data_IF_450299153386
#
_entry.id   IF_450299153386
#
_cell.length_a   1.000
_cell.length_b   1.000
_cell.length_c   1.000
_cell.angle_alpha   90.00
_cell.angle_beta   90.00
_cell.angle_gamma   90.00
#
_symmetry.space_group_name_H-M   'P 1'
#
loop_
_entity.id
_entity.type
_entity.pdbx_description
1 polymer ?
#
# COMPACT_ATOMS: atom_id res chain seq x y z
N UNK A 1 16.55 34.33 -3.95
CA UNK A 1 17.53 33.30 -4.59
C UNK A 1 18.56 32.27 -3.63
N UNK A 2 19.71 33.08 -3.86
CA UNK A 2 21.14 32.14 -3.23
C UNK A 2 20.48 31.92 -2.08
N UNK A 3 19.66 32.39 -1.24
CA UNK A 3 19.18 32.11 0.29
C UNK A 3 18.25 30.61 0.30
N UNK A 4 17.39 30.71 -0.70
CA UNK A 4 16.71 29.25 -0.73
C UNK A 4 17.13 27.98 -1.57
N UNK A 5 17.97 28.48 -2.61
CA UNK A 5 19.03 27.43 -3.33
C UNK A 5 19.67 26.81 -2.00
N UNK A 6 20.38 27.76 -1.15
CA UNK A 6 21.07 27.38 -0.19
C UNK A 6 20.46 26.45 1.05
N UNK A 7 19.25 26.58 1.77
CA UNK A 7 18.23 26.17 2.15
C UNK A 7 18.01 24.72 1.88
N UNK A 8 17.82 24.39 0.22
CA UNK A 8 17.43 23.16 -0.50
C UNK A 8 18.56 22.65 -0.39
N UNK A 9 19.37 22.65 -0.63
CA UNK A 9 21.06 21.93 -0.27
C UNK A 9 21.24 21.64 1.13
N UNK A 10 20.98 22.12 1.76
CA UNK A 10 21.04 22.07 3.47
C UNK A 10 19.95 20.82 4.04
N UNK A 11 19.32 20.81 3.24
CA UNK A 11 18.02 19.58 3.81
C UNK A 11 18.40 18.18 2.11
N UNK A 12 18.38 18.47 1.44
CA UNK A 12 18.45 17.32 0.59
C UNK A 12 19.41 16.32 0.51
N UNK A 13 20.64 17.34 0.74
CA UNK A 13 22.17 16.69 0.70
C UNK A 13 21.88 15.68 2.37
N UNK A 14 21.88 15.82 3.28
CA UNK A 14 21.80 15.02 4.51
C UNK A 14 20.84 13.94 4.08
N UNK A 15 19.54 13.83 3.58
CA UNK A 15 18.48 13.09 3.61
C UNK A 15 19.42 12.16 2.18
N UNK A 16 20.26 12.38 1.08
CA UNK A 16 20.70 11.55 0.27
C UNK A 16 22.09 10.87 1.22
N UNK A 17 22.80 11.65 1.77
CA UNK A 17 23.74 11.04 2.45
C UNK A 17 23.28 9.59 3.49
N UNK A 18 21.98 10.20 3.77
CA UNK A 18 21.46 9.42 4.74
C UNK A 18 20.73 8.16 3.81
N UNK A 19 20.42 8.26 2.48
CA UNK A 19 19.53 7.09 1.71
C UNK A 19 21.06 6.23 1.06
N UNK A 20 22.22 6.73 0.77
CA UNK A 20 23.13 6.30 0.43
C UNK A 20 23.83 5.01 1.39
N UNK A 21 23.77 5.90 2.88
CA UNK A 21 24.47 5.16 4.22
C UNK A 21 24.33 4.10 4.73
N UNK A 22 22.50 3.94 4.40
CA UNK A 22 21.54 3.15 4.68
C UNK A 22 21.63 2.30 3.85
N UNK A 23 22.15 2.50 2.19
CA UNK A 23 22.38 1.56 1.02
C UNK A 23 23.21 0.78 1.45
N UNK A 24 24.20 1.40 2.23
CA UNK A 24 25.63 0.77 2.04
C UNK A 24 25.65 -0.30 3.59
N UNK A 25 25.31 0.05 4.69
CA UNK A 25 24.75 -0.45 5.98
C UNK A 25 24.00 -1.68 5.55
N UNK A 26 22.95 -1.74 4.99
CA UNK A 26 22.68 -2.81 4.57
C UNK A 26 23.51 -4.19 3.19
N UNK A 27 23.89 -3.25 2.29
CA UNK A 27 24.65 -3.99 1.75
C UNK A 27 25.59 -4.98 2.54
N UNK A 28 26.27 -4.49 3.73
CA UNK A 28 27.50 -4.90 4.42
C UNK A 28 26.69 -6.27 5.20
N UNK A 29 25.28 -5.90 5.82
CA UNK A 29 24.63 -7.07 6.51
C UNK A 29 24.18 -8.17 5.63
N UNK A 30 23.29 -7.79 4.42
CA UNK A 30 22.64 -8.90 3.65
C UNK A 30 22.17 -8.38 2.40
N UNK A 31 22.85 -8.82 1.20
CA UNK A 31 22.38 -8.25 -0.53
C UNK A 31 20.86 -8.40 -0.39
N UNK A 32 20.26 -9.25 0.22
CA UNK A 32 19.10 -9.35 0.35
C UNK A 32 18.25 -8.21 0.46
N UNK A 33 18.52 -7.20 1.56
CA UNK A 33 17.89 -6.31 1.98
C UNK A 33 18.22 -4.81 0.89
N UNK A 34 19.13 -5.10 0.21
CA UNK A 34 19.79 -3.78 -0.65
C UNK A 34 18.32 -4.02 -2.22
N UNK A 35 18.29 -5.43 -2.03
CA UNK A 35 17.05 -4.89 -3.29
C UNK A 35 15.90 -5.05 -2.88
N UNK A 36 15.24 -5.16 -1.63
CA UNK A 36 14.50 -4.58 -1.31
C UNK A 36 13.91 -3.27 -1.00
N UNK A 37 15.02 -2.26 -1.02
CA UNK A 37 15.38 -1.22 -0.67
C UNK A 37 15.16 -0.17 -2.06
N UNK A 38 15.77 -1.08 -2.84
CA UNK A 38 15.49 -0.02 -4.08
C UNK A 38 13.89 -0.43 -4.87
N UNK A 39 13.53 -1.65 -4.86
CA UNK A 39 12.00 -2.29 -5.10
C UNK A 39 11.09 -0.75 -3.88
N UNK A 40 11.67 -1.02 -2.90
CA UNK A 40 10.53 0.05 -2.06
C UNK A 40 10.19 1.29 -2.41
N UNK A 41 12.01 2.00 -2.80
CA UNK A 41 12.27 2.98 -3.45
C UNK A 41 11.65 3.38 -4.70
N UNK A 42 11.65 2.39 -5.65
CA UNK A 42 11.15 2.25 -7.05
C UNK A 42 9.42 2.76 -6.97
N UNK A 43 9.06 2.12 -5.82
CA UNK A 43 7.68 1.67 -5.79
C UNK A 43 7.07 3.03 -4.80
N UNK A 44 7.43 3.51 -4.33
CA UNK A 44 7.45 5.14 -3.75
C UNK A 44 7.94 5.87 -4.21
N UNK A 45 8.64 6.24 -5.34
CA UNK A 45 8.75 7.05 -6.54
C UNK A 45 7.60 6.69 -7.63
N UNK A 46 7.13 5.75 -7.76
CA UNK A 46 5.87 5.05 -8.71
C UNK A 46 4.94 5.59 -7.93
N UNK A 47 4.26 5.67 -6.44
CA UNK A 47 2.98 6.50 -5.98
C UNK A 47 3.49 7.60 -5.86
N UNK A 48 4.57 8.44 -5.60
CA UNK A 48 4.60 9.75 -5.25
C UNK A 48 4.11 10.30 -6.80
N UNK A 49 4.71 9.82 -8.32
CA UNK A 49 4.82 10.62 -9.69
C UNK A 49 3.06 10.40 -10.07
N UNK A 50 2.42 8.99 -9.38
CA UNK A 50 1.31 8.86 -10.24
C UNK A 50 0.05 8.98 -8.89
N UNK A 51 0.27 9.78 -8.09
CA UNK A 51 -0.78 10.32 -6.73
C UNK A 51 -1.64 8.76 -6.76
N UNK A 52 -1.15 8.01 -6.65
CA UNK A 52 -2.11 7.01 -5.96
C UNK A 52 -2.20 7.40 -4.75
N UNK A 53 -3.58 7.34 -4.51
CA UNK A 53 -4.21 7.62 -3.36
C UNK A 53 -5.56 6.94 -3.14
N UNK A 54 -5.72 5.61 -2.12
CA UNK A 54 -7.12 5.08 -2.00
C UNK A 54 -8.46 6.41 -1.41
N UNK A 55 -7.69 6.64 -0.06
CA UNK A 55 -8.79 7.93 0.29
C UNK A 55 -9.15 8.71 -0.94
N UNK A 56 -8.07 9.41 -1.56
CA UNK A 56 -8.74 10.42 -2.19
C UNK A 56 -9.79 9.75 -3.38
N UNK A 57 -9.80 8.50 -3.80
CA UNK A 57 -10.45 8.35 -4.80
C UNK A 57 -11.94 7.71 -4.26
N UNK A 58 -12.18 7.45 -2.59
CA UNK A 58 -13.65 7.21 -2.48
C UNK A 58 -14.13 8.81 -2.06
N UNK A 59 -13.02 10.12 -1.21
CA UNK A 59 -13.61 10.85 -1.62
C UNK A 59 -14.06 11.78 -2.40
N UNK A 60 -13.16 11.73 -3.71
CA UNK A 60 -13.82 12.54 -4.76
C UNK A 60 -15.06 11.92 -5.26
N UNK A 61 -15.01 10.32 -5.39
CA UNK A 61 -16.88 9.61 -5.45
C UNK A 61 -17.65 10.27 -4.54
N UNK A 62 -17.70 10.14 -3.43
CA UNK A 62 -19.18 10.47 -2.73
C UNK A 62 -19.08 11.93 -2.49
N UNK A 63 -17.97 12.86 -2.08
CA UNK A 63 -18.08 14.07 -2.20
C UNK A 63 -18.28 15.02 -3.81
N UNK A 64 -17.50 14.59 -5.00
CA UNK A 64 -17.40 15.34 -5.84
C UNK A 64 -18.41 14.59 -6.97
N UNK A 65 -18.46 13.05 -6.85
CA UNK A 65 -19.16 12.50 -7.85
C UNK A 65 -18.88 12.31 -8.67
N UNK A 66 -17.07 12.29 -8.96
CA UNK A 66 -15.94 12.06 -9.69
C UNK A 66 -15.10 10.57 -9.66
N UNK A 67 -15.68 9.67 -10.56
CA UNK A 67 -15.56 8.57 -10.51
C UNK A 67 -14.38 7.85 -11.32
N UNK A 68 -13.28 8.96 -11.57
CA UNK A 68 -11.87 8.79 -12.33
C UNK A 68 -11.28 7.81 -11.65
N UNK A 69 -10.49 8.35 -10.10
CA UNK A 69 -10.01 8.15 -9.09
C UNK A 69 -10.73 6.43 -9.02
N UNK A 70 -11.68 6.15 -8.48
CA UNK A 70 -12.38 4.85 -8.58
C UNK A 70 -12.41 3.53 -9.47
N UNK A 71 -12.29 4.16 -10.96
CA UNK A 71 -11.47 3.62 -12.28
C UNK A 71 -10.40 3.58 -12.21
N UNK A 72 -9.65 4.34 -11.48
CA UNK A 72 -7.84 3.90 -11.48
C UNK A 72 -7.55 3.14 -11.00
N UNK A 73 -8.23 3.41 -9.24
CA UNK A 73 -7.99 1.88 -8.43
C UNK A 73 -8.29 0.43 -8.85
N UNK A 74 -9.22 0.42 -9.39
CA UNK A 74 -9.45 -0.51 -9.92
C UNK A 74 -8.79 -1.20 -11.11
N UNK A 75 -8.14 0.03 -11.90
CA UNK A 75 -6.90 -1.07 -12.98
C UNK A 75 -5.73 -1.40 -11.97
N UNK A 76 -5.26 -0.70 -10.54
CA UNK A 76 -4.48 -0.94 -9.83
C UNK A 76 -4.44 -2.18 -9.18
N UNK A 77 -5.84 -2.87 -9.33
CA UNK A 77 -6.31 -4.21 -8.87
C UNK A 77 -6.05 -5.29 -9.55
N UNK A 78 -6.80 -4.66 -10.51
CA UNK A 78 -6.29 -5.55 -11.84
C UNK A 78 -5.33 -5.99 -12.17
N UNK A 79 -4.24 -5.02 -12.25
CA UNK A 79 -2.87 -5.36 -12.73
C UNK A 79 -1.71 -6.22 -11.73
N UNK A 80 -2.49 -5.78 -10.37
CA UNK A 80 -1.92 -6.63 -9.26
C UNK A 80 -2.39 -7.72 -8.93
N UNK A 81 -3.91 -7.94 -9.35
CA UNK A 81 -3.93 -9.81 -9.19
C UNK A 81 -3.63 -9.97 -10.19
N UNK A 82 -3.30 -9.89 -11.60
CA UNK A 82 -2.74 -10.54 -12.53
C UNK A 82 -1.43 -10.69 -12.32
N UNK A 83 -0.55 -10.17 -11.79
CA UNK A 83 0.60 -10.34 -11.46
C UNK A 83 0.63 -11.11 -10.11
N UNK A 84 -0.01 -11.02 -9.28
CA UNK A 84 0.17 -12.18 -7.80
C UNK A 84 -0.48 -13.21 -8.52
N UNK A 85 -1.63 -13.48 -9.23
CA UNK A 85 -2.46 -14.40 -10.05
C UNK A 85 -1.47 -15.53 -10.90
N UNK A 86 -0.36 -14.57 -11.60
CA UNK A 86 0.62 -15.57 -12.44
C UNK A 86 1.44 -16.05 -11.88
N UNK A 87 2.13 -15.34 -10.80
CA UNK A 87 3.41 -15.81 -9.70
C UNK A 87 3.22 -17.46 -9.14
N UNK A 88 1.62 -17.20 -8.76
CA UNK A 88 1.19 -18.30 -7.74
C UNK A 88 0.64 -19.48 -9.04
N UNK A 89 0.48 -19.27 -10.23
CA UNK A 89 0.29 -20.18 -10.85
C UNK A 89 1.12 -21.33 -11.51
N UNK A 90 2.08 -20.43 -12.08
CA UNK A 90 3.59 -20.87 -12.43
C UNK A 90 4.36 -21.70 -11.23
N UNK A 91 4.35 -20.87 -10.27
CA UNK A 91 5.28 -21.23 -8.94
C UNK A 91 4.70 -21.97 -7.89
N UNK A 92 3.28 -22.81 -8.00
CA UNK A 92 2.71 -23.09 -7.05
C UNK A 92 3.14 -23.48 -5.53
N UNK A 93 4.43 -24.50 -5.66
CA UNK A 93 4.96 -24.81 -4.72
C UNK A 93 6.11 -23.85 -3.80
N UNK A 94 6.36 -22.93 -4.30
CA UNK A 94 7.16 -21.21 -3.85
C UNK A 94 6.43 -20.47 -2.92
N UNK A 95 4.80 -19.97 -3.76
CA UNK A 95 4.02 -19.39 -2.89
C UNK A 95 2.60 -19.94 -2.31
N UNK A 96 2.67 -21.28 -2.82
CA UNK A 96 1.64 -21.66 -1.85
C UNK A 96 0.78 -21.44 -1.75
N UNK A 97 -0.88 -21.37 -0.94
CA UNK A 97 -1.73 -20.71 -0.40
C UNK A 97 -2.11 -18.94 -0.65
N UNK A 98 -0.68 -19.26 -0.34
CA UNK A 98 -0.06 -17.47 -0.09
C UNK A 98 -0.79 -17.32 1.52
N UNK A 99 -0.38 -15.92 1.70
CA UNK A 99 -0.84 -15.38 3.32
C UNK A 99 -2.19 -15.37 3.44
N UNK A 100 -3.00 -16.26 3.64
CA UNK A 100 -4.35 -16.46 3.90
C UNK A 100 -4.73 -15.69 5.46
N UNK A 101 -5.40 -14.84 6.08
CA UNK A 101 -5.82 -14.11 7.24
C UNK A 101 -7.39 -14.68 7.35
N UNK A 102 -7.23 -15.16 8.70
CA UNK A 102 -9.14 -15.78 9.24
C UNK A 102 -9.80 -14.59 9.40
N UNK A 103 -10.50 -14.38 8.30
CA UNK A 103 -11.99 -13.46 8.25
C UNK A 103 -12.95 -13.82 8.72
N UNK A 104 -13.67 -13.07 9.55
CA UNK A 104 -14.26 -12.64 10.69
C UNK A 104 -15.03 -11.07 10.59
N UNK A 105 -16.16 -11.37 11.27
CA UNK A 105 -16.88 -10.00 11.49
C UNK A 105 -16.39 -8.81 12.03
N UNK A 106 -14.95 -9.02 12.34
CA UNK A 106 -13.58 -7.94 13.01
C UNK A 106 -13.31 -7.62 11.83
N UNK A 107 -13.04 -7.68 10.80
CA UNK A 107 -12.85 -7.25 9.65
C UNK A 107 -13.52 -6.28 9.04
N UNK A 108 -15.28 -6.06 9.09
CA UNK A 108 -16.21 -5.14 9.00
C UNK A 108 -15.91 -4.09 9.63
N UNK A 109 -15.62 -4.39 10.90
CA UNK A 109 -15.78 -3.50 12.10
C UNK A 109 -14.05 -2.20 12.16
N UNK A 110 -13.06 -3.38 11.45
CA UNK A 110 -11.95 -2.63 11.31
C UNK A 110 -11.92 -2.08 10.03
N UNK A 111 -12.20 -2.57 9.15
CA UNK A 111 -12.69 -1.39 7.75
C UNK A 111 -13.79 -0.34 8.09
N UNK A 112 -14.79 -0.77 8.76
CA UNK A 112 -15.13 1.17 8.86
C UNK A 112 -14.26 1.85 9.61
N UNK A 113 -13.96 1.44 10.75
CA UNK A 113 -13.04 2.01 11.45
C UNK A 113 -12.10 2.93 10.79
N UNK A 114 -11.17 1.67 10.10
CA UNK A 114 -10.21 2.41 9.15
C UNK A 114 -10.58 3.17 8.27
N UNK A 115 -11.76 3.09 7.25
CA UNK A 115 -12.56 3.95 6.71
C UNK A 115 -12.65 5.51 7.07
N UNK A 116 -13.23 5.80 8.01
CA UNK A 116 -13.43 6.66 8.94
C UNK A 116 -12.17 7.34 9.08
N UNK A 117 -11.39 6.67 9.85
CA UNK A 117 -9.69 7.23 9.81
C UNK A 117 -8.90 7.37 8.54
N UNK A 118 -9.24 6.81 8.03
CA UNK A 118 -8.84 7.51 6.39
C UNK A 118 -9.28 8.38 5.96
N UNK A 119 -10.54 8.72 5.53
CA UNK A 119 -11.37 10.04 5.74
C UNK A 119 -10.64 11.62 6.74
N UNK A 120 -10.56 11.09 7.62
CA UNK A 120 -10.17 12.02 8.64
C UNK A 120 -8.85 12.48 8.96
N UNK A 121 -8.31 11.80 8.44
CA UNK A 121 -6.11 11.73 8.07
C UNK A 121 -6.28 11.88 7.03
N UNK A 122 -7.29 12.45 6.25
CA UNK A 122 -7.19 13.13 4.43
C UNK A 122 -5.90 12.22 4.15
N UNK A 123 -5.91 11.30 4.31
CA UNK A 123 -4.46 9.95 3.55
C UNK A 123 -4.67 8.46 3.84
N UNK A 124 -4.54 7.40 2.87
CA UNK A 124 -3.78 6.57 3.19
C UNK A 124 -2.87 6.07 4.06
N UNK A 125 -2.45 5.17 4.70
CA UNK A 125 -0.91 4.83 4.79
C UNK A 125 -0.14 4.85 4.38
N UNK A 126 -0.30 4.11 2.51
CA UNK A 126 0.99 4.84 1.76
C UNK A 126 0.98 5.76 1.13
N UNK A 127 -0.11 6.40 1.10
CA UNK A 127 0.11 8.24 1.30
C UNK A 127 0.71 8.92 2.08
N UNK A 128 0.48 8.79 3.12
CA UNK A 128 0.96 9.29 4.24
C UNK A 128 2.46 8.91 4.10
N UNK A 129 2.91 8.49 3.87
CA UNK A 129 4.25 7.98 3.60
C UNK A 129 4.89 8.73 2.45
N UNK A 130 4.46 8.91 1.87
CA UNK A 130 4.97 9.15 0.22
C UNK A 130 5.16 10.89 0.57
N UNK A 131 3.23 11.58 1.55
CA UNK A 131 3.66 12.97 1.73
C UNK A 131 4.38 13.15 3.07
N UNK A 132 5.34 12.32 3.81
CA UNK A 132 6.37 12.66 4.77
C UNK A 132 7.51 12.80 3.95
N UNK A 133 7.12 11.88 2.99
CA UNK A 133 8.89 11.96 2.08
C UNK A 133 8.69 13.55 1.48
N UNK A 134 7.81 14.04 0.80
CA UNK A 134 7.37 15.47 0.61
C UNK A 134 7.73 16.17 1.54
N UNK A 135 7.62 15.80 2.53
CA UNK A 135 7.97 17.47 3.70
C UNK A 135 7.00 17.78 4.59
N UNK A 136 5.63 16.84 4.07
CA UNK A 136 4.43 17.51 4.44
C UNK A 136 4.50 17.12 5.88
N UNK A 137 4.47 18.13 7.02
CA UNK A 137 4.20 17.69 8.18
C UNK A 137 3.15 17.63 9.14
N UNK A 138 1.65 17.79 8.24
CA UNK A 138 0.86 17.20 8.64
C UNK A 138 0.34 16.03 8.29
N UNK A 139 1.30 15.40 7.28
CA UNK A 139 1.36 13.76 7.16
C UNK A 139 2.55 13.35 8.30
N UNK A 140 3.33 13.71 8.47
CA UNK A 140 4.28 13.42 9.46
C UNK A 140 3.32 13.45 11.19
N UNK A 141 2.55 14.47 11.37
CA UNK A 141 1.57 13.85 12.35
C UNK A 141 1.07 12.79 12.16
N UNK A 142 -0.09 12.69 11.37
CA UNK A 142 -0.59 11.45 11.32
C UNK A 142 0.06 10.81 11.37
N UNK A 143 1.33 10.21 10.67
CA UNK A 143 1.75 9.11 11.20
C UNK A 143 2.10 9.02 12.56
N UNK A 144 2.51 9.43 13.35
CA UNK A 144 2.87 9.20 14.86
C UNK A 144 1.84 9.03 15.09
N UNK A 145 0.42 9.31 15.18
CA UNK A 145 -1.21 8.83 15.53
C UNK A 145 -0.88 7.20 14.85
N UNK A 146 -1.19 7.02 13.78
CA UNK A 146 -1.02 5.81 12.94
C UNK A 146 0.17 4.49 13.49
N UNK A 147 1.33 5.39 14.15
CA UNK A 147 2.20 4.42 14.41
C UNK A 147 1.72 3.80 15.86
N UNK A 148 1.35 4.71 16.99
CA UNK A 148 0.46 4.52 18.33
C UNK A 148 -0.82 3.58 18.44
N UNK A 149 -2.08 4.15 17.31
CA UNK A 149 -2.97 3.43 16.61
C UNK A 149 -2.51 1.71 16.45
N UNK A 150 -1.62 1.59 15.52
CA UNK A 150 -0.87 0.13 15.10
C UNK A 150 -0.80 -0.71 16.44
N UNK A 151 0.19 0.48 17.58
CA UNK A 151 1.06 -0.44 18.73
C UNK A 151 -0.49 -0.78 19.65
N UNK A 152 -1.71 -0.12 20.00
CA UNK A 152 -2.74 -0.16 20.37
C UNK A 152 -3.39 -1.33 20.10
N UNK A 153 -3.90 -1.92 18.63
CA UNK A 153 -4.06 -2.46 17.82
C UNK A 153 -3.74 -3.94 18.21
N UNK A 154 -2.42 -3.72 18.30
CA UNK A 154 -1.90 -5.22 18.29
C UNK A 154 -1.73 -5.58 19.95
N UNK A 155 -1.78 -4.66 20.90
CA UNK A 155 -2.21 -4.71 22.04
C UNK A 155 -3.44 -5.51 22.17
N UNK A 156 -5.07 -5.10 21.72
CA UNK A 156 -6.23 -5.06 21.53
C UNK A 156 -6.24 -6.41 21.30
N UNK A 157 -5.54 -6.69 20.01
CA UNK A 157 -5.57 -8.07 19.44
C UNK A 157 -5.10 -9.23 20.27
N UNK A 158 -4.30 -9.03 20.85
CA UNK A 158 -3.84 -10.39 21.99
C UNK A 158 -5.52 -10.56 22.48
N UNK A 159 -6.04 -9.86 23.00
CA UNK A 159 -7.53 -9.77 24.05
C UNK A 159 -8.58 -10.47 22.92
N UNK A 160 -8.46 -9.98 21.61
CA UNK A 160 -9.87 -10.61 20.71
C UNK A 160 -9.30 -11.65 20.23
N UNK A 161 -8.11 -12.09 20.27
CA UNK A 161 -7.55 -13.39 19.66
C UNK A 161 -8.45 -14.87 19.67
N UNK A 162 -9.21 -15.02 20.71
CA UNK A 162 -9.84 -16.69 20.57
C UNK A 162 -11.24 -16.00 19.55
N UNK A 163 -11.21 -14.80 19.50
CA UNK A 163 -12.81 -14.35 18.99
C UNK A 163 -12.17 -14.71 17.65
N UNK A 164 -11.15 -14.38 17.05
CA UNK A 164 -10.45 -14.47 16.06
C UNK A 164 -10.29 -15.51 15.00
N UNK A 165 -9.82 -16.47 16.14
CA UNK A 165 -9.18 -17.60 15.62
C UNK A 165 -10.74 -18.93 15.03
N UNK A 166 -11.73 -18.42 15.63
CA UNK A 166 -12.99 -19.08 15.87
C UNK A 166 -13.70 -19.01 14.37
N UNK A 167 -13.51 -18.23 13.55
CA UNK A 167 -13.41 -17.74 11.89
C UNK A 167 -12.74 -18.91 11.19
N UNK A 168 -12.51 -19.61 10.50
CA UNK A 168 -11.77 -20.17 9.44
C UNK A 168 -11.83 -19.13 8.20
N UNK A 169 -10.32 -19.25 8.10
CA UNK A 169 -9.87 -17.98 6.80
C UNK A 169 -10.60 -18.59 5.12
N UNK A 170 -11.14 -18.53 4.86
CA UNK A 170 -11.61 -18.47 3.63
C UNK A 170 -11.34 -18.26 2.15
N UNK A 171 -10.34 -19.45 1.54
CA UNK A 171 -9.98 -18.98 0.37
C UNK A 171 -10.74 -19.31 -0.57
N UNK A 172 -10.93 -18.55 -1.97
CA UNK A 172 -11.78 -18.66 -2.85
C UNK A 172 -11.65 -20.08 -3.97
N UNK A 173 -10.36 -20.16 -4.24
CA UNK A 173 -9.20 -21.08 -4.76
C UNK A 173 -9.79 -22.70 -4.43
N UNK A 174 -10.06 -22.68 -2.91
CA UNK A 174 -10.05 -23.82 -2.33
C UNK A 174 -11.69 -24.28 -2.59
N UNK A 175 -12.29 -23.28 -2.49
CA UNK A 175 -13.93 -23.73 -2.62
C UNK A 175 -14.03 -24.26 -4.32
N UNK A 176 -13.83 -23.22 -4.86
CA UNK A 176 -14.59 -23.50 -6.20
C UNK A 176 -13.01 -23.73 -7.28
N UNK A 177 -11.99 -24.41 -6.98
CA UNK A 177 -11.10 -23.93 -8.36
C UNK A 177 -10.28 -22.99 -8.65
N UNK A 178 -9.16 -22.84 -8.83
CA UNK A 178 -8.15 -22.10 -9.47
C UNK A 178 -8.23 -21.03 -10.29
N UNK A 179 -9.16 -21.99 -11.63
CA UNK A 179 -9.32 -21.16 -12.52
C UNK A 179 -10.88 -20.45 -12.25
N UNK A 180 -11.69 -20.95 -11.79
CA UNK A 180 -13.04 -20.45 -11.58
C UNK A 180 -12.71 -19.29 -10.67
N UNK A 181 -11.52 -19.34 -9.82
CA UNK A 181 -12.25 -18.11 -8.94
C UNK A 181 -11.13 -17.27 -9.26
N UNK A 182 -9.95 -17.51 -10.30
CA UNK A 182 -9.74 -16.44 -11.23
C UNK A 182 -10.37 -15.65 -11.92
N UNK A 183 -11.16 -16.30 -12.58
CA UNK A 183 -12.33 -15.74 -13.60
C UNK A 183 -13.28 -15.09 -12.54
N UNK A 184 -13.91 -15.53 -11.93
CA UNK A 184 -14.54 -14.96 -10.79
C UNK A 184 -14.26 -13.34 -10.40
N UNK A 185 -12.92 -13.46 -9.89
CA UNK A 185 -12.38 -12.24 -9.39
C UNK A 185 -11.75 -11.26 -10.59
N UNK A 186 -11.64 -11.31 -12.00
CA UNK A 186 -11.22 -10.98 -12.62
C UNK A 186 -12.84 -10.21 -13.53
N UNK A 187 -13.52 -11.27 -13.65
CA UNK A 187 -14.89 -10.84 -13.81
C UNK A 187 -15.78 -9.60 -12.95
N UNK A 188 -15.51 -9.69 -11.98
CA UNK A 188 -15.67 -8.84 -10.98
C UNK A 188 -15.00 -7.56 -11.11
N UNK A 189 -13.78 -7.32 -11.06
CA UNK A 189 -13.21 -6.43 -11.25
C UNK A 189 -13.21 -5.98 -12.79
N UNK A 190 -13.36 -6.40 -13.52
CA UNK A 190 -13.85 -5.40 -15.34
C UNK A 190 -14.95 -5.28 -15.12
N UNK A 191 -15.86 -5.92 -14.38
CA UNK A 191 -17.36 -4.85 -14.35
C UNK A 191 -17.59 -4.05 -13.61
N UNK A 192 -16.76 -3.40 -12.20
CA UNK A 192 -16.26 -2.83 -11.69
C UNK A 192 -16.14 -1.71 -12.41
N UNK A 193 -14.49 -1.68 -13.44
CA UNK A 193 -14.07 -0.90 -14.34
C UNK A 193 -14.87 -0.45 -15.62
N UNK A 194 -16.25 -1.55 -16.07
CA UNK A 194 -16.80 -1.00 -17.03
C UNK A 194 -18.15 0.10 -16.27
N UNK A 195 -18.37 -0.11 -15.33
CA UNK A 195 -19.47 0.75 -14.70
C UNK A 195 -19.00 2.12 -14.22
N UNK A 196 -17.55 2.13 -13.77
CA UNK A 196 -17.16 3.54 -13.35
C UNK A 196 -16.80 4.17 -14.46
N UNK A 197 -16.79 3.33 -16.10
CA UNK A 197 -16.49 3.85 -16.96
C UNK A 197 -17.43 4.65 -17.84
N UNK A 198 -18.48 3.77 -17.41
CA UNK A 198 -19.97 4.15 -18.08
C UNK A 198 -20.62 5.29 -17.36
N UNK A 199 -19.73 5.26 -16.00
CA UNK A 199 -20.38 6.59 -15.70
C UNK A 199 -19.78 8.16 -15.60
N UNK A 200 -18.15 7.55 -16.00
CA UNK A 200 -16.93 8.76 -16.67
C UNK A 200 -17.58 9.06 -17.80
N UNK A 201 -18.09 8.71 -18.75
CA UNK A 201 -18.42 8.71 -19.35
C UNK A 201 -19.84 9.72 -19.88
N UNK A 202 -20.42 9.25 -19.22
CA UNK A 202 -21.89 10.26 -18.95
C UNK A 202 -21.81 11.47 -18.19
N UNK A 203 -20.72 11.99 -17.40
CA UNK A 203 -20.43 12.80 -17.01
C UNK A 203 -18.89 13.50 -17.60
N UNK A 204 -18.24 13.10 -18.59
CA UNK A 204 -17.30 13.96 -19.32
C UNK A 204 -18.01 14.27 -20.75
N UNK A 205 -19.15 13.96 -20.79
CA UNK A 205 -20.42 14.65 -22.04
C UNK A 205 -20.76 16.11 -21.71
N UNK A 206 -20.27 16.48 -20.68
CA UNK A 206 -20.61 17.56 -19.93
C UNK A 206 -19.41 18.69 -19.90
N UNK A 207 -18.51 17.75 -19.35
CA UNK A 207 -16.95 18.56 -19.56
C UNK A 207 -15.93 18.17 -20.04
N UNK A 208 -16.03 19.34 -21.49
CA UNK A 208 -14.62 19.13 -22.09
C UNK A 208 -13.37 19.85 -21.48
N UNK A 209 -12.30 19.46 -21.36
CA UNK A 209 -10.82 20.01 -20.87
C UNK A 209 -10.20 19.58 -21.50
N UNK A 210 -9.52 20.37 -22.30
CA UNK A 210 -8.36 20.31 -23.29
C UNK A 210 -7.03 19.94 -21.64
N UNK A 211 -6.50 19.21 -22.05
CA UNK A 211 -4.96 18.80 -21.21
C UNK A 211 -4.28 19.93 -21.98
N UNK A 212 -3.67 20.64 -22.18
CA UNK A 212 -2.41 20.85 -23.10
C UNK A 212 -0.86 20.72 -22.34
N UNK A 213 -0.19 19.67 -23.18
CA UNK A 213 0.39 19.05 -23.20
C UNK A 213 2.07 19.37 -23.55
N UNK A 214 2.10 20.30 -23.83
CA UNK A 214 4.03 20.99 -24.41
C UNK A 214 4.20 21.51 -22.84
N UNK A 215 5.70 21.09 -23.42
CA UNK A 215 7.25 21.85 -22.51
C UNK A 215 7.72 21.61 -20.95
N UNK A 216 6.92 20.77 -20.66
CA UNK A 216 7.85 20.25 -18.98
C UNK A 216 8.71 19.17 -19.19
N UNK A 217 9.96 18.96 -18.31
CA UNK A 217 11.09 17.98 -18.75
C UNK A 217 10.12 16.69 -17.97
N UNK A 218 10.41 15.34 -18.68
CA UNK A 218 9.91 14.03 -18.30
C UNK A 218 10.07 13.74 -16.81
N UNK A 219 11.03 14.00 -15.90
CA UNK A 219 11.02 14.39 -14.68
C UNK A 219 10.67 15.15 -13.26
N UNK A 220 9.65 16.12 -14.49
CA UNK A 220 8.88 17.21 -13.03
C UNK A 220 7.43 16.65 -14.16
N UNK A 221 7.09 15.90 -14.41
CA UNK A 221 5.48 15.92 -15.13
C UNK A 221 4.55 14.48 -14.03
N UNK A 222 3.38 15.37 -13.93
CA UNK A 222 2.63 13.75 -13.33
C UNK A 222 2.80 12.65 -14.26
N UNK A 223 2.90 11.46 -13.68
CA UNK A 223 2.95 10.12 -14.80
C UNK A 223 1.55 9.79 -14.54
N UNK A 224 0.92 9.02 -15.78
CA UNK A 224 -0.45 8.51 -16.00
C UNK A 224 -0.86 7.76 -14.92
N UNK A 225 -1.72 7.66 -14.10
CA UNK A 225 -2.12 6.57 -13.16
C UNK A 225 -1.66 5.62 -13.64
N UNK A 226 -2.05 4.71 -14.73
CA UNK A 226 -1.95 3.35 -15.31
C UNK A 226 -0.52 3.21 -15.58
N UNK A 227 0.34 4.03 -15.21
CA UNK A 227 2.02 3.67 -15.45
C UNK A 227 2.36 3.52 -14.20
N UNK A 228 2.16 4.09 -13.08
CA UNK A 228 2.12 4.24 -11.78
C UNK A 228 1.21 2.98 -11.44
N UNK A 229 0.34 1.90 -11.30
CA UNK A 229 -0.44 1.19 -11.19
C UNK A 229 0.71 -0.22 -11.91
N UNK A 230 1.05 0.18 -13.27
CA UNK A 230 1.74 -1.17 -13.88
C UNK A 230 2.91 -1.26 -12.86
N UNK A 231 3.60 0.30 -12.41
CA UNK A 231 5.23 0.02 -12.07
C UNK A 231 5.01 -0.52 -10.48
N UNK A 232 3.83 -0.24 -9.97
CA UNK A 232 3.24 -0.57 -8.65
C UNK A 232 3.21 -1.88 -8.51
N UNK A 233 2.34 -2.29 -9.53
CA UNK A 233 1.73 -3.96 -9.60
C UNK A 233 3.50 -5.01 -9.79
N UNK A 234 4.27 -4.24 -10.73
CA UNK A 234 5.84 -4.74 -10.62
C UNK A 234 6.84 -4.65 -9.93
N UNK A 235 7.08 -3.95 -9.18
CA UNK A 235 8.05 -3.78 -8.00
C UNK A 235 7.30 -4.59 -7.06
N UNK A 236 5.50 -4.59 -6.28
CA UNK A 236 5.11 -5.63 -5.58
C UNK A 236 5.22 -6.88 -5.65
N UNK A 237 4.86 -7.21 -6.72
CA UNK A 237 5.16 -8.78 -7.27
C UNK A 237 6.57 -8.89 -6.88
N UNK A 238 7.37 -8.26 -7.49
CA UNK A 238 9.19 -8.58 -7.41
C UNK A 238 8.97 -8.89 -5.97
N UNK A 239 8.90 -7.85 -5.22
CA UNK A 239 8.89 -7.98 -3.50
C UNK A 239 8.23 -9.20 -3.51
N UNK A 240 7.52 -9.58 -4.06
CA UNK A 240 6.94 -11.22 -3.51
C UNK A 240 7.15 -12.30 -4.15
N UNK A 241 8.00 -11.99 -5.08
CA UNK A 241 8.72 -13.12 -5.73
C UNK A 241 10.02 -13.62 -4.39
N UNK A 242 10.70 -12.45 -4.34
CA UNK A 242 11.79 -13.02 -3.63
C UNK A 242 11.46 -13.28 -2.21
N UNK A 243 10.47 -12.42 -1.26
CA UNK A 243 10.38 -12.38 0.01
C UNK A 243 9.63 -13.50 0.33
N UNK A 244 8.29 -14.08 -0.62
CA UNK A 244 7.46 -15.01 -0.30
C UNK A 244 6.05 -14.08 0.71
N UNK A 245 6.25 -12.91 0.99
CA UNK A 245 5.47 -12.30 1.73
C UNK A 245 4.94 -10.81 0.63
N UNK A 246 3.83 -10.84 1.06
CA UNK A 246 3.26 -9.47 0.41
C UNK A 246 3.49 -8.59 0.85
N UNK A 247 3.52 -7.09 0.13
CA UNK A 247 3.68 -5.92 0.47
C UNK A 247 3.26 -5.39 1.59
N UNK A 248 3.30 -5.24 2.90
CA UNK A 248 2.50 -4.36 3.94
C UNK A 248 2.93 -3.08 4.72
N UNK A 249 2.06 -2.25 5.07
CA UNK A 249 2.92 -1.13 5.64
C UNK A 249 2.12 -1.16 7.12
N UNK A 250 1.25 -1.76 7.84
CA UNK A 250 0.95 -1.89 9.35
C UNK A 250 2.17 -2.79 10.00
N UNK A 251 2.44 -3.82 9.29
CA UNK A 251 2.91 -4.30 10.32
C UNK A 251 3.97 -4.28 10.09
N UNK A 252 4.87 -3.26 9.66
CA UNK A 252 6.41 -2.56 9.87
C UNK A 252 6.15 -1.90 11.57
N UNK A 253 5.03 -1.05 11.63
CA UNK A 253 4.87 -0.36 12.80
C UNK A 253 4.79 -1.26 13.88
N UNK A 254 4.64 -2.16 14.16
CA UNK A 254 3.89 -3.34 14.79
C UNK A 254 5.04 -3.85 15.36
N UNK A 255 6.22 -4.12 14.27
CA UNK A 255 7.99 -4.43 14.78
C UNK A 255 8.25 -3.77 15.25
N UNK A 256 8.31 -2.68 15.15
CA UNK A 256 8.87 -1.57 15.30
C UNK A 256 8.21 -0.99 16.85
N UNK A 257 6.85 -1.11 17.00
CA UNK A 257 6.05 -1.21 18.78
C UNK A 257 6.97 -2.13 19.58
N UNK A 258 7.27 -3.86 18.99
CA UNK A 258 7.47 -4.51 19.78
C UNK A 258 8.95 -4.18 19.91
N UNK A 259 10.05 -3.92 19.08
CA UNK A 259 10.78 -3.73 19.34
C UNK A 259 11.43 -2.75 20.71
N UNK A 260 10.64 -1.39 20.75
CA UNK A 260 10.39 -0.67 21.64
C UNK A 260 10.51 -1.27 23.12
N UNK A 261 9.58 -1.85 23.31
CA UNK A 261 8.71 -2.75 23.81
C UNK A 261 9.70 -3.72 24.48
N UNK A 262 10.44 -4.47 23.43
CA UNK A 262 11.57 -5.16 23.98
C UNK A 262 12.62 -4.65 24.65
N UNK A 263 13.07 -3.39 24.12
CA UNK A 263 14.46 -2.77 24.78
C UNK A 263 13.93 -1.93 25.68
N UNK A 264 12.06 -2.02 26.73
CA UNK A 264 11.65 -1.67 27.74
C UNK A 264 11.92 -2.72 28.75
N UNK A 265 12.38 -3.87 28.43
CA UNK A 265 12.33 -5.01 29.39
C UNK A 265 10.77 -5.93 28.98
N UNK A 266 10.13 -5.04 28.64
CA UNK A 266 8.38 -5.83 28.97
C UNK A 266 8.92 -7.56 27.92
N UNK A 267 8.22 -8.37 28.74
CA UNK A 267 8.42 -9.59 27.89
C UNK A 267 7.23 -9.97 26.91
N UNK A 268 7.54 -10.40 25.51
CA UNK A 268 6.57 -9.99 24.34
C UNK A 268 6.22 -11.58 23.68
N UNK A 269 7.04 -12.21 23.99
CA UNK A 269 7.26 -13.71 23.28
C UNK A 269 5.63 -14.02 24.23
N UNK A 270 5.15 -14.02 25.11
CA UNK A 270 3.93 -14.53 25.25
C UNK A 270 2.44 -13.88 24.29
N UNK A 271 2.82 -12.91 23.28
CA UNK A 271 1.65 -12.41 22.62
C UNK A 271 1.13 -12.89 21.01
N UNK A 272 0.32 -13.52 21.25
CA UNK A 272 -0.08 -14.10 20.33
C UNK A 272 -0.20 -13.54 18.86
N UNK A 273 -0.12 -12.24 18.92
CA UNK A 273 0.18 -11.54 17.54
C UNK A 273 1.73 -12.15 16.89
N UNK A 274 2.63 -12.28 17.67
CA UNK A 274 3.89 -13.03 16.61
C UNK A 274 3.34 -14.00 15.80
N UNK A 275 2.49 -15.02 16.61
CA UNK A 275 2.29 -16.30 15.58
C UNK A 275 1.50 -16.10 14.41
N UNK A 276 1.16 -14.88 13.93
CA UNK A 276 0.59 -14.81 12.80
C UNK A 276 1.67 -14.20 11.67
N UNK A 277 2.73 -14.17 12.32
CA UNK A 277 3.56 -13.46 11.51
C UNK A 277 4.76 -14.67 10.80
N UNK A 278 5.05 -15.74 11.49
CA UNK A 278 5.67 -16.70 10.72
C UNK A 278 4.86 -17.59 10.01
#
# INVERSE_FOLDING_TARGET
>A
MKTEKRAYYLSVIPGYLLLVGLGITLSITNPAMLLYYFLGMGMGFAMQKSRICVASAFNDLFLFKNPVGMKNLFFLILFTTVVFGSLQFFLPTHFGKGSIYYTGPYNLLGGILFGFGMVWAGGCAGSTLVRIGEGQLAAFLVFIFMFFGTFFGTYLFNFIWEMVISFKPVYLPEALGWQNALLLQLFLIVSMILIFYFWEKKQEALAEIELEWEGTPFWKRPWPYLVGALLFAVFSGLIFYFSVKVWRVNTIFSFWGLWILKSLGINIESWKFLGLLG
#
